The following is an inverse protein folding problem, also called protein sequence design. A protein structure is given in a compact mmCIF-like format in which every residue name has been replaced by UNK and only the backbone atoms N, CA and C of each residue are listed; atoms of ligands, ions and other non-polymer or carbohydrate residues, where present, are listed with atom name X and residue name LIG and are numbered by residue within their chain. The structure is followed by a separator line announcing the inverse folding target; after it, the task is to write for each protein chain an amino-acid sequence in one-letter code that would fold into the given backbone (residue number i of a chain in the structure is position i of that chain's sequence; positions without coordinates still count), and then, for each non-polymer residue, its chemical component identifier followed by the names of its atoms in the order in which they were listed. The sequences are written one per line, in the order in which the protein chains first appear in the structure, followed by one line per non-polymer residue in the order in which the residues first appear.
data_IF_736034039888
#
_entry.id   IF_736034039888
#
_cell.length_a   1.000
_cell.length_b   1.000
_cell.length_c   1.000
_cell.angle_alpha   90.00
_cell.angle_beta   90.00
_cell.angle_gamma   90.00
#
_symmetry.space_group_name_H-M   'P 1'
#
loop_
_entity.id
_entity.type
_entity.pdbx_description
1 polymer ?
#
# COMPACT_ATOMS: atom_id res chain seq x y z
N UNK A 1 -7.02 -50.30 -54.47
CA UNK A 1 -6.79 -50.07 -52.90
C UNK A 1 -6.23 -48.52 -52.70
N UNK A 2 -6.25 -47.52 -53.03
CA UNK A 2 -5.82 -46.04 -52.98
C UNK A 2 -5.21 -46.37 -51.24
N UNK A 3 -4.10 -45.61 -51.64
CA UNK A 3 -3.18 -44.95 -50.60
C UNK A 3 -2.79 -44.02 -50.50
N UNK A 4 -2.57 -42.79 -49.70
CA UNK A 4 -2.00 -41.64 -49.48
C UNK A 4 -0.88 -41.39 -49.14
N UNK A 5 0.61 -40.99 -49.79
CA UNK A 5 1.73 -41.10 -49.11
C UNK A 5 2.01 -39.43 -48.67
N UNK A 6 1.79 -39.38 -47.16
CA UNK A 6 2.35 -38.08 -46.71
C UNK A 6 3.87 -38.17 -46.51
N UNK A 7 4.23 -37.40 -47.57
CA UNK A 7 5.94 -36.83 -47.30
C UNK A 7 6.41 -35.61 -46.78
N UNK A 8 5.26 -34.77 -46.29
CA UNK A 8 5.57 -33.57 -46.16
C UNK A 8 5.32 -33.24 -44.80
N UNK A 9 6.30 -33.14 -43.66
CA UNK A 9 6.02 -32.40 -42.11
C UNK A 9 4.73 -31.56 -42.09
N UNK A 10 3.79 -32.04 -41.06
CA UNK A 10 2.27 -31.21 -40.80
C UNK A 10 3.19 -30.69 -39.42
N UNK A 11 2.71 -29.70 -38.92
CA UNK A 11 2.83 -28.60 -38.03
C UNK A 11 2.06 -29.75 -36.43
N UNK A 12 2.26 -29.33 -35.46
CA UNK A 12 1.56 -29.45 -34.35
C UNK A 12 -0.07 -28.71 -34.46
N UNK A 13 -1.20 -29.35 -34.51
CA UNK A 13 -2.27 -28.96 -34.41
C UNK A 13 -2.21 -27.56 -33.17
N UNK A 14 -2.85 -26.68 -33.09
CA UNK A 14 -3.42 -25.68 -32.81
C UNK A 14 -4.48 -26.13 -31.01
N UNK A 15 -3.51 -25.73 -30.09
CA UNK A 15 -4.18 -26.42 -28.61
C UNK A 15 -4.26 -24.92 -27.72
N UNK A 16 -5.03 -25.54 -26.72
CA UNK A 16 -5.87 -24.24 -25.85
C UNK A 16 -4.89 -24.36 -24.64
N UNK A 17 -4.22 -23.27 -23.83
CA UNK A 17 -3.79 -23.64 -22.51
C UNK A 17 -5.11 -23.42 -21.48
N UNK A 18 -5.31 -24.44 -20.33
CA UNK A 18 -5.95 -25.05 -19.29
C UNK A 18 -5.95 -24.75 -18.21
N UNK A 19 -4.76 -24.37 -17.75
CA UNK A 19 -4.77 -24.08 -16.23
C UNK A 19 -3.37 -23.09 -15.85
N UNK A 20 -2.81 -22.20 -15.43
CA UNK A 20 -4.12 -21.43 -14.71
C UNK A 20 -4.83 -20.75 -15.73
N UNK A 21 -6.33 -20.70 -15.78
CA UNK A 21 -7.25 -19.93 -16.63
C UNK A 21 -6.65 -18.38 -16.67
N UNK A 22 -6.67 -17.91 -17.60
CA UNK A 22 -6.65 -16.76 -18.39
C UNK A 22 -7.31 -15.46 -17.61
N UNK A 23 -6.11 -14.35 -17.25
CA UNK A 23 -6.44 -13.47 -15.89
C UNK A 23 -7.13 -14.02 -14.83
N UNK A 24 -7.05 -15.08 -14.43
CA UNK A 24 -7.17 -15.89 -12.86
C UNK A 24 -6.02 -15.60 -12.00
N UNK A 25 -6.79 -15.47 -10.58
CA UNK A 25 -5.99 -15.00 -9.56
C UNK A 25 -5.63 -16.74 -8.49
N UNK A 26 -4.48 -16.71 -8.94
CA UNK A 26 -4.07 -17.85 -7.84
C UNK A 26 -3.02 -17.97 -6.77
N UNK A 27 -3.82 -19.02 -5.87
CA UNK A 27 -2.97 -18.69 -4.21
C UNK A 27 -2.16 -19.59 -4.29
N UNK A 28 -1.79 -20.33 -4.99
CA UNK A 28 -0.41 -21.26 -5.51
C UNK A 28 0.48 -20.67 -6.20
N UNK A 29 1.98 -20.79 -5.18
CA UNK A 29 2.67 -19.85 -5.72
C UNK A 29 4.04 -21.10 -6.75
N UNK A 30 3.03 -22.03 -6.96
CA UNK A 30 3.89 -22.84 -7.15
C UNK A 30 2.72 -23.88 -8.46
N UNK A 31 1.72 -22.69 -8.93
CA UNK A 31 0.81 -23.23 -9.71
C UNK A 31 1.26 -24.76 -10.77
N UNK A 32 0.48 -25.41 -11.07
CA UNK A 32 0.79 -26.13 -11.88
C UNK A 32 -0.38 -25.81 -13.26
N UNK A 33 0.64 -25.62 -14.32
CA UNK A 33 0.46 -25.04 -15.88
C UNK A 33 0.25 -26.63 -16.59
N UNK A 34 -1.19 -26.21 -17.19
CA UNK A 34 -1.54 -27.60 -17.80
C UNK A 34 -2.07 -26.53 -19.61
N UNK A 35 -1.82 -27.76 -20.43
CA UNK A 35 -2.38 -27.71 -21.58
C UNK A 35 -2.89 -28.65 -22.56
N UNK A 36 -3.70 -28.43 -23.22
CA UNK A 36 -4.18 -29.47 -24.57
C UNK A 36 -2.89 -30.00 -25.09
N UNK A 37 -3.22 -31.44 -25.49
CA UNK A 37 -2.00 -32.36 -26.06
C UNK A 37 -2.46 -31.74 -27.71
N UNK A 38 -1.88 -31.50 -28.35
CA UNK A 38 -2.09 -31.21 -29.74
C UNK A 38 -1.78 -32.40 -31.00
N UNK A 39 -3.17 -32.12 -31.51
CA UNK A 39 -3.26 -33.64 -32.58
C UNK A 39 -2.28 -33.35 -33.49
N UNK A 40 -1.53 -34.43 -33.84
CA UNK A 40 -0.52 -34.28 -34.78
C UNK A 40 -1.02 -34.94 -36.19
N UNK A 41 -1.18 -34.70 -37.67
CA UNK A 41 -1.86 -34.94 -38.61
C UNK A 41 -1.17 -36.10 -39.60
N UNK A 42 0.19 -36.26 -38.95
CA UNK A 42 1.20 -37.08 -39.12
C UNK A 42 1.19 -38.84 -38.53
N UNK A 43 0.27 -38.42 -37.75
CA UNK A 43 -0.09 -39.82 -37.12
C UNK A 43 -1.35 -40.47 -38.01
N UNK A 44 0.10 -41.77 -38.53
CA UNK A 44 -1.02 -42.71 -39.50
C UNK A 44 -1.73 -43.47 -38.24
N UNK A 45 -3.07 -43.17 -38.53
CA UNK A 45 -3.82 -44.07 -37.75
C UNK A 45 -4.39 -45.67 -38.40
N UNK A 46 -3.82 -46.44 -38.58
CA UNK A 46 -3.95 -47.99 -38.84
C UNK A 46 -5.29 -48.21 -38.62
N UNK A 47 -6.38 -47.89 -40.29
CA UNK A 47 -7.55 -48.52 -40.15
C UNK A 47 -7.02 -50.01 -40.24
N UNK A 48 -7.62 -50.72 -39.02
CA UNK A 48 -7.65 -52.38 -39.33
C UNK A 48 -7.55 -52.99 -40.11
N UNK A 49 -7.29 -53.84 -40.14
CA UNK A 49 -7.00 -54.96 -41.76
C UNK A 49 -8.45 -55.93 -41.56
N UNK A 50 -9.06 -55.87 -43.30
CA UNK A 50 -10.03 -56.93 -43.46
C UNK A 50 -9.01 -57.74 -43.55
N UNK A 51 -9.99 -59.00 -43.12
CA UNK A 51 -9.70 -60.69 -42.82
C UNK A 51 -9.26 -60.94 -44.58
N UNK A 52 -8.42 -60.86 -45.14
CA UNK A 52 -7.83 -61.42 -46.25
C UNK A 52 -6.72 -62.36 -46.51
N UNK A 53 -6.78 -64.00 -46.06
CA UNK A 53 -5.97 -64.77 -46.43
C UNK A 53 -5.02 -64.42 -47.19
N UNK A 54 -3.46 -65.14 -46.64
CA UNK A 54 -2.39 -64.99 -47.22
C UNK A 54 -1.83 -65.85 -47.76
N UNK A 55 -1.70 -65.53 -49.38
CA UNK A 55 -0.35 -66.15 -49.99
C UNK A 55 1.03 -65.96 -49.23
N UNK A 56 1.50 -67.54 -49.39
CA UNK A 56 3.13 -67.79 -48.50
C UNK A 56 4.14 -67.29 -49.35
N UNK A 57 4.94 -66.70 -49.04
CA UNK A 57 6.40 -66.50 -49.28
C UNK A 57 6.44 -65.39 -49.50
N UNK A 58 7.25 -63.78 -48.29
CA UNK A 58 7.91 -63.11 -48.86
C UNK A 58 7.74 -61.93 -47.00
N UNK A 59 8.91 -62.21 -46.67
CA UNK A 59 9.43 -61.29 -45.10
C UNK A 59 8.39 -59.77 -45.69
N UNK A 60 7.60 -59.58 -45.33
CA UNK A 60 6.86 -58.31 -45.28
C UNK A 60 7.15 -57.87 -43.48
N UNK A 61 8.06 -57.09 -43.81
CA UNK A 61 8.65 -56.10 -42.61
C UNK A 61 7.31 -55.25 -42.46
N UNK A 62 6.37 -55.31 -41.84
CA UNK A 62 5.29 -53.96 -41.31
C UNK A 62 6.56 -53.09 -41.09
N UNK A 63 6.48 -52.19 -41.87
CA UNK A 63 7.10 -50.97 -40.77
C UNK A 63 5.90 -50.84 -39.54
N UNK A 64 6.87 -50.53 -38.96
CA UNK A 64 7.03 -50.04 -37.66
C UNK A 64 5.98 -48.74 -37.83
N UNK A 65 4.40 -48.85 -37.55
CA UNK A 65 4.10 -47.63 -37.10
C UNK A 65 5.07 -46.55 -36.17
N UNK A 66 5.74 -45.24 -37.05
CA UNK A 66 5.99 -44.79 -36.03
C UNK A 66 5.18 -43.28 -36.19
N UNK A 67 4.39 -43.64 -35.25
CA UNK A 67 3.22 -42.50 -34.98
C UNK A 67 4.15 -41.47 -34.51
N UNK A 68 4.52 -40.41 -35.50
CA UNK A 68 4.84 -39.15 -35.88
C UNK A 68 4.20 -38.45 -34.55
N UNK A 69 4.22 -37.95 -33.02
CA UNK A 69 4.14 -37.33 -32.07
C UNK A 69 4.73 -35.80 -31.41
N UNK A 70 3.65 -35.28 -31.05
CA UNK A 70 4.09 -34.05 -30.33
C UNK A 70 5.21 -34.70 -29.27
N UNK A 71 6.56 -34.36 -29.38
CA UNK A 71 7.31 -35.22 -28.44
C UNK A 71 8.05 -34.24 -27.17
N UNK A 72 7.94 -32.83 -27.61
CA UNK A 72 8.66 -32.11 -26.62
C UNK A 72 7.81 -30.56 -26.22
N UNK A 73 7.63 -30.15 -25.21
CA UNK A 73 6.85 -28.58 -24.96
C UNK A 73 8.36 -27.65 -24.69
N UNK A 74 7.84 -26.51 -25.06
CA UNK A 74 8.87 -25.14 -24.30
C UNK A 74 7.93 -24.51 -23.06
N UNK A 75 7.75 -24.66 -22.35
CA UNK A 75 7.11 -23.62 -21.52
C UNK A 75 8.06 -22.08 -21.41
N UNK A 76 7.26 -21.34 -21.42
CA UNK A 76 7.58 -19.98 -21.29
C UNK A 76 6.70 -18.92 -19.79
N UNK A 77 7.40 -18.41 -18.86
CA UNK A 77 7.07 -17.72 -17.86
C UNK A 77 7.75 -16.68 -17.57
N UNK A 78 6.96 -15.41 -17.61
CA UNK A 78 7.58 -14.17 -17.43
C UNK A 78 6.46 -13.35 -16.64
N UNK A 79 7.48 -12.10 -16.18
CA UNK A 79 5.96 -10.76 -15.31
C UNK A 79 6.53 -10.03 -16.86
N UNK A 80 7.50 -10.09 -17.76
CA UNK A 80 7.45 -9.50 -19.25
C UNK A 80 5.97 -10.16 -20.18
N UNK A 81 5.04 -10.01 -20.72
CA UNK A 81 4.19 -9.50 -21.72
C UNK A 81 4.77 -10.27 -23.06
N UNK A 82 6.02 -9.33 -23.43
CA UNK A 82 7.44 -9.40 -24.57
C UNK A 82 7.94 -10.55 -24.22
N UNK A 83 7.87 -11.35 -23.28
CA UNK A 83 9.21 -12.68 -23.50
C UNK A 83 10.20 -12.36 -23.17
N UNK A 84 11.01 -10.73 -22.71
CA UNK A 84 12.07 -10.44 -23.43
C UNK A 84 13.25 -11.48 -22.51
N UNK A 85 14.11 -11.65 -23.39
CA UNK A 85 15.36 -12.59 -22.72
C UNK A 85 14.60 -14.05 -22.03
N UNK A 86 13.67 -14.72 -22.36
CA UNK A 86 12.91 -15.82 -21.40
C UNK A 86 13.69 -16.67 -21.77
N UNK A 87 13.97 -17.79 -21.31
CA UNK A 87 14.91 -19.07 -21.36
C UNK A 87 13.33 -20.03 -20.92
N UNK A 88 13.40 -20.74 -22.20
CA UNK A 88 12.01 -21.74 -21.93
C UNK A 88 12.28 -23.50 -21.27
N UNK A 89 11.47 -23.28 -20.22
CA UNK A 89 11.85 -25.14 -19.54
C UNK A 89 10.71 -25.81 -20.55
N UNK A 90 12.05 -26.66 -21.19
CA UNK A 90 11.77 -27.55 -21.66
C UNK A 90 10.86 -29.26 -20.65
N UNK A 91 9.87 -29.63 -21.79
CA UNK A 91 9.34 -30.51 -20.85
C UNK A 91 8.59 -31.35 -21.92
N UNK A 92 8.21 -33.05 -21.46
CA UNK A 92 7.85 -33.94 -22.47
C UNK A 92 6.10 -34.11 -21.74
N UNK A 93 5.88 -33.65 -21.13
CA UNK A 93 4.09 -33.63 -20.78
C UNK A 93 3.78 -32.70 -21.18
N UNK A 94 2.04 -32.41 -20.76
CA UNK A 94 1.10 -31.74 -21.26
C UNK A 94 1.20 -30.92 -19.79
N UNK A 95 2.15 -30.45 -19.22
CA UNK A 95 1.74 -29.75 -17.57
C UNK A 95 3.25 -29.53 -17.35
N UNK A 96 3.46 -28.55 -16.93
CA UNK A 96 4.72 -28.29 -16.17
C UNK A 96 4.56 -27.20 -14.28
N UNK A 97 5.14 -27.35 -13.28
CA UNK A 97 5.05 -26.81 -12.19
C UNK A 97 6.26 -26.50 -11.75
N UNK A 98 6.05 -25.26 -11.34
CA UNK A 98 7.39 -24.43 -10.88
C UNK A 98 8.29 -25.09 -9.88
N UNK A 99 9.55 -25.15 -9.70
CA UNK A 99 10.34 -26.09 -9.36
C UNK A 99 10.36 -25.19 -7.72
N UNK A 100 10.24 -23.84 -7.92
CA UNK A 100 10.12 -22.39 -6.64
C UNK A 100 9.49 -21.84 -6.94
N UNK A 101 8.89 -20.87 -5.84
CA UNK A 101 7.94 -20.36 -5.65
C UNK A 101 8.18 -18.66 -6.16
N UNK A 102 7.34 -18.82 -7.10
CA UNK A 102 6.72 -17.22 -8.11
C UNK A 102 6.57 -16.26 -7.02
N UNK A 103 6.90 -15.30 -7.12
CA UNK A 103 7.21 -13.95 -6.87
C UNK A 103 5.20 -13.86 -6.23
N UNK A 104 4.80 -13.31 -4.78
CA UNK A 104 3.83 -13.29 -4.36
C UNK A 104 3.21 -11.76 -5.07
N UNK A 105 2.10 -11.57 -5.00
CA UNK A 105 0.94 -10.15 -5.61
C UNK A 105 1.94 -9.98 -7.07
N UNK A 106 1.98 -10.59 -7.88
CA UNK A 106 2.84 -10.61 -9.36
C UNK A 106 1.80 -11.12 -10.83
N UNK A 107 1.52 -10.52 -11.45
CA UNK A 107 1.28 -10.65 -13.02
C UNK A 107 2.27 -12.18 -13.22
N UNK A 108 1.61 -12.69 -13.61
CA UNK A 108 2.71 -13.64 -15.29
C UNK A 108 2.04 -13.97 -16.05
N UNK A 109 2.84 -13.70 -17.35
CA UNK A 109 2.43 -14.20 -18.52
C UNK A 109 3.09 -15.73 -18.78
N UNK A 110 2.73 -16.24 -19.33
CA UNK A 110 2.82 -17.89 -19.71
C UNK A 110 2.34 -18.09 -21.10
N UNK A 111 3.20 -18.81 -22.16
CA UNK A 111 2.71 -19.75 -23.50
C UNK A 111 3.39 -21.00 -23.06
N UNK A 112 2.68 -21.82 -24.67
CA UNK A 112 3.60 -22.85 -24.60
C UNK A 112 3.97 -23.33 -26.54
N UNK A 113 5.16 -23.98 -26.87
CA UNK A 113 5.69 -24.04 -27.80
C UNK A 113 5.73 -25.63 -28.01
N UNK A 114 4.60 -26.04 -28.68
CA UNK A 114 4.94 -27.55 -28.81
C UNK A 114 5.73 -27.78 -30.24
N UNK A 115 6.88 -28.89 -30.12
CA UNK A 115 7.56 -29.57 -31.03
C UNK A 115 7.33 -31.30 -31.45
N UNK A 116 6.94 -31.45 -32.55
CA UNK A 116 6.73 -32.99 -32.97
C UNK A 116 8.70 -33.65 -33.36
N UNK A 117 8.46 -34.92 -33.56
CA UNK A 117 9.61 -35.74 -33.86
C UNK A 117 10.21 -35.39 -35.49
N UNK A 118 9.96 -34.32 -36.16
CA UNK A 118 10.67 -34.10 -37.19
C UNK A 118 11.24 -32.37 -37.08
N UNK A 119 10.78 -31.83 -36.12
CA UNK A 119 11.30 -30.51 -35.60
C UNK A 119 10.02 -28.94 -35.72
N UNK A 120 8.81 -29.65 -36.50
CA UNK A 120 7.87 -28.81 -36.50
C UNK A 120 7.38 -27.89 -35.14
N UNK A 121 6.98 -26.95 -35.48
CA UNK A 121 6.38 -26.53 -33.95
C UNK A 121 5.14 -25.25 -34.08
N UNK A 122 4.22 -25.53 -32.75
CA UNK A 122 3.48 -24.75 -33.15
C UNK A 122 3.06 -24.19 -31.69
N UNK A 123 2.63 -22.68 -31.33
CA UNK A 123 3.11 -21.63 -30.39
C UNK A 123 1.26 -21.69 -30.01
N UNK A 124 1.10 -21.68 -28.49
CA UNK A 124 -0.01 -21.20 -28.31
C UNK A 124 -0.07 -19.66 -28.17
N UNK A 125 -1.79 -19.29 -27.48
CA UNK A 125 -1.85 -18.23 -27.04
C UNK A 125 -1.27 -17.65 -25.96
N UNK A 126 -1.06 -16.47 -25.42
CA UNK A 126 -0.03 -16.25 -24.02
C UNK A 126 -1.81 -16.13 -23.48
N UNK A 127 -1.83 -16.68 -22.25
CA UNK A 127 -2.32 -16.41 -21.03
C UNK A 127 -1.32 -15.74 -19.81
N UNK A 128 -2.13 -15.11 -18.95
CA UNK A 128 -2.03 -14.69 -17.60
C UNK A 128 -2.66 -15.50 -16.57
N UNK A 129 -1.88 -15.10 -15.47
CA UNK A 129 -2.29 -15.33 -13.93
C UNK A 129 -1.73 -14.44 -13.30
N UNK A 130 -2.54 -14.03 -11.95
CA UNK A 130 -1.92 -12.94 -10.53
C UNK A 130 -2.08 -14.41 -9.60
N UNK A 131 -0.45 -14.00 -8.61
CA UNK A 131 -0.27 -14.79 -7.87
C UNK A 131 -0.62 -13.86 -6.61
N UNK A 132 -1.28 -14.67 -5.90
CA UNK A 132 -1.92 -13.88 -4.67
C UNK A 132 -1.96 -14.89 -3.07
N UNK A 133 -0.82 -15.20 -2.73
CA UNK A 133 -1.37 -16.39 -1.43
C UNK A 133 -1.97 -15.67 0.32
N UNK A 134 -1.38 -14.85 0.13
CA UNK A 134 -1.36 -13.86 1.35
C UNK A 134 -2.62 -12.53 1.13
N UNK A 135 -2.73 -12.03 2.26
CA UNK A 135 -3.42 -10.84 2.20
C UNK A 135 -2.32 -9.81 2.98
N UNK A 136 -1.95 -8.83 1.44
CA UNK A 136 -0.56 -7.89 2.04
C UNK A 136 -2.05 -6.84 2.72
N UNK A 137 -0.80 -5.67 3.35
CA UNK A 137 -1.23 -4.57 3.90
C UNK A 137 -1.15 -3.26 3.29
N UNK A 138 -2.19 -2.53 3.40
CA UNK A 138 -2.11 -1.37 2.45
C UNK A 138 -0.63 -0.21 2.87
N UNK A 139 -0.20 0.11 1.66
CA UNK A 139 1.21 1.14 1.93
C UNK A 139 1.30 2.31 2.67
N UNK A 140 2.08 2.61 3.07
CA UNK A 140 2.17 3.65 4.54
C UNK A 140 1.98 4.71 3.62
N UNK A 141 0.77 5.26 4.60
CA UNK A 141 1.11 7.01 4.33
C UNK A 141 1.57 8.09 4.94
N UNK A 142 1.61 9.20 4.67
CA UNK A 142 1.76 10.25 5.11
C UNK A 142 1.45 11.37 5.40
N UNK A 143 1.06 12.12 6.95
CA UNK A 143 -0.07 13.06 7.41
C UNK A 143 0.94 13.96 6.68
N UNK A 144 -0.12 15.00 5.89
CA UNK A 144 0.14 16.53 5.18
C UNK A 144 0.08 17.71 6.08
N UNK A 145 -1.68 17.71 6.91
CA UNK A 145 -1.59 18.90 7.33
C UNK A 145 -3.29 18.25 8.45
N UNK A 146 -2.97 18.88 9.56
CA UNK A 146 -1.98 19.84 10.46
C UNK A 146 -1.13 19.33 10.37
N UNK A 147 0.47 19.98 10.13
CA UNK A 147 1.66 19.25 10.22
C UNK A 147 2.12 19.25 11.73
N UNK A 148 3.31 18.16 12.28
CA UNK A 148 3.00 18.30 13.97
C UNK A 148 3.90 19.18 14.78
N UNK A 149 2.90 19.96 15.41
CA UNK A 149 3.20 21.07 16.30
C UNK A 149 2.94 22.48 15.67
N UNK A 150 2.13 22.52 14.08
CA UNK A 150 1.56 23.22 13.50
C UNK A 150 0.55 24.27 14.54
N UNK A 151 -0.54 25.24 14.46
CA UNK A 151 -1.05 25.80 14.89
C UNK A 151 -2.19 26.53 13.76
N UNK A 152 -3.37 26.02 14.41
CA UNK A 152 -4.24 26.73 13.00
C UNK A 152 -5.36 27.35 13.85
N UNK A 153 -6.41 27.85 12.87
CA UNK A 153 -7.93 28.16 12.90
C UNK A 153 -8.60 27.24 13.63
N UNK A 154 -10.05 27.59 14.33
CA UNK A 154 -11.27 26.90 14.65
C UNK A 154 -11.28 25.77 13.90
N UNK A 155 -11.08 25.71 12.24
CA UNK A 155 -11.81 24.65 11.32
C UNK A 155 -10.40 24.40 10.12
N UNK A 156 -9.36 23.40 10.93
CA UNK A 156 -8.22 22.71 10.33
C UNK A 156 -8.94 22.03 9.16
N UNK A 157 -8.14 21.61 8.50
CA UNK A 157 -8.58 20.95 7.25
C UNK A 157 -7.44 19.73 8.06
N UNK A 158 -7.44 18.63 8.00
CA UNK A 158 -6.89 17.44 7.70
C UNK A 158 -6.64 16.90 5.96
N UNK A 159 -5.21 16.29 5.82
CA UNK A 159 -5.05 15.65 4.80
C UNK A 159 -3.69 14.72 5.01
N UNK A 160 -3.60 13.97 4.04
CA UNK A 160 -2.79 12.71 3.67
C UNK A 160 -2.84 12.30 2.78
N UNK A 161 -1.26 11.51 1.83
CA UNK A 161 -1.21 10.89 1.05
C UNK A 161 -2.29 9.83 0.46
N UNK A 162 -2.42 8.92 -0.62
CA UNK A 162 -3.13 7.89 -1.04
C UNK A 162 -2.25 6.70 -0.80
N UNK A 163 -2.75 5.65 -0.10
CA UNK A 163 -2.46 4.62 -0.44
C UNK A 163 -2.66 3.87 -1.46
N UNK A 164 -2.15 2.52 -1.50
CA UNK A 164 -2.35 1.51 -2.55
C UNK A 164 -2.11 -0.20 -1.39
N UNK A 165 -2.78 -0.88 -2.18
CA UNK A 165 -2.62 -2.12 -1.94
C UNK A 165 -1.86 -3.13 -2.73
N UNK A 166 -1.21 -4.35 -2.53
CA UNK A 166 -0.38 -4.87 -3.50
C UNK A 166 -1.63 -6.00 -4.25
N UNK A 167 -2.70 -6.55 -3.69
CA UNK A 167 -3.40 -7.26 -3.61
C UNK A 167 -4.18 -6.81 -4.81
N UNK A 168 -4.49 -7.76 -6.17
CA UNK A 168 -5.25 -7.44 -7.07
C UNK A 168 -6.59 -6.66 -7.01
N UNK A 169 -7.36 -5.77 -6.93
CA UNK A 169 -8.66 -5.26 -6.93
C UNK A 169 -9.15 -5.21 -5.43
N UNK A 170 -8.13 -5.13 -4.11
CA UNK A 170 -7.79 -4.56 -3.38
C UNK A 170 -8.23 -3.41 -2.85
N UNK A 171 -9.60 -3.03 -3.36
CA UNK A 171 -9.19 -1.23 -2.77
C UNK A 171 -8.96 -1.22 -1.17
N UNK A 172 -8.78 0.39 -1.20
CA UNK A 172 -8.45 0.77 0.50
C UNK A 172 -9.32 1.65 1.01
N UNK A 173 -9.77 1.44 1.76
CA UNK A 173 -10.48 3.14 2.94
C UNK A 173 -9.65 3.74 4.32
N UNK A 174 -10.31 4.81 4.25
CA UNK A 174 -9.49 5.66 5.06
C UNK A 174 -10.62 5.91 6.67
N UNK A 175 -9.99 6.15 7.25
CA UNK A 175 -10.44 6.06 8.45
C UNK A 175 -9.53 7.19 9.56
N UNK A 176 -10.24 8.61 9.85
CA UNK A 176 -9.67 10.15 10.17
C UNK A 176 -9.93 9.92 11.60
N UNK A 177 -9.00 9.65 12.72
CA UNK A 177 -9.14 9.67 14.16
C UNK A 177 -8.64 11.47 14.52
N UNK A 178 -9.51 12.03 15.28
CA UNK A 178 -8.85 12.86 16.21
C UNK A 178 -9.64 13.48 17.35
N UNK A 179 -8.77 14.46 17.92
CA UNK A 179 -9.68 14.70 19.49
C UNK A 179 -8.72 15.62 20.48
N UNK A 180 -8.80 16.44 21.33
CA UNK A 180 -8.08 16.81 22.57
C UNK A 180 -7.55 15.77 23.70
N UNK A 181 -8.31 14.82 23.37
CA UNK A 181 -7.87 13.57 24.81
C UNK A 181 -7.37 12.47 23.32
N UNK A 182 -6.14 11.77 23.76
CA UNK A 182 -5.45 10.62 22.95
C UNK A 182 -6.36 9.94 22.94
N UNK A 183 -6.82 9.20 24.34
CA UNK A 183 -7.93 8.39 24.79
C UNK A 183 -9.12 8.04 24.60
N UNK A 184 -9.94 9.50 23.85
CA UNK A 184 -11.55 9.73 23.33
C UNK A 184 -11.43 10.47 22.18
N UNK A 185 -10.29 10.29 21.26
CA UNK A 185 -10.70 10.27 19.67
C UNK A 185 -11.64 10.04 19.38
N UNK A 186 -12.79 10.78 18.57
CA UNK A 186 -13.65 11.00 17.61
C UNK A 186 -13.16 9.76 16.35
N UNK A 187 -13.76 8.86 15.54
CA UNK A 187 -13.23 8.05 14.71
C UNK A 187 -14.34 8.46 13.40
N UNK A 188 -14.08 8.86 12.33
CA UNK A 188 -15.09 8.74 11.15
C UNK A 188 -14.33 8.27 9.67
N UNK A 189 -14.95 7.53 9.09
CA UNK A 189 -14.57 7.17 7.76
C UNK A 189 -15.07 7.80 6.84
N UNK A 190 -14.00 7.97 6.24
CA UNK A 190 -13.50 9.46 4.65
C UNK A 190 -14.01 8.44 3.84
N UNK A 191 -14.06 7.10 3.27
CA UNK A 191 -13.73 6.13 2.29
C UNK A 191 -12.71 6.10 1.75
N UNK A 192 -12.83 6.90 0.10
CA UNK A 192 -11.33 7.14 -1.13
C UNK A 192 -10.80 8.58 -0.06
N UNK A 193 -11.89 9.53 -0.05
CA UNK A 193 -11.45 10.95 0.40
C UNK A 193 -9.77 11.09 1.42
N UNK A 194 -8.91 11.57 0.68
CA UNK A 194 -7.99 11.80 0.89
C UNK A 194 -7.23 13.11 1.92
N UNK A 195 -8.93 13.69 2.62
CA UNK A 195 -8.86 15.39 3.07
C UNK A 195 -10.15 15.38 3.79
N UNK A 196 -10.13 16.24 5.34
CA UNK A 196 -11.16 16.79 5.41
C UNK A 196 -11.53 17.74 6.05
N UNK A 197 -12.43 18.96 5.81
CA UNK A 197 -12.17 19.85 6.94
C UNK A 197 -13.07 19.34 7.90
N UNK A 198 -12.60 20.55 9.30
CA UNK A 198 -13.62 20.19 10.56
C UNK A 198 -14.93 21.37 10.04
N UNK A 199 -16.40 20.86 10.15
CA UNK A 199 -17.36 21.52 9.50
C UNK A 199 -17.79 22.07 11.22
N UNK A 200 -17.14 22.36 12.05
CA UNK A 200 -17.61 22.79 13.69
C UNK A 200 -16.42 22.99 14.41
N UNK A 201 -16.39 24.54 14.91
CA UNK A 201 -15.27 25.08 15.50
C UNK A 201 -14.80 24.56 16.74
N UNK A 202 -13.39 24.11 16.42
CA UNK A 202 -12.99 23.36 17.64
C UNK A 202 -12.39 23.67 18.79
N UNK A 203 -12.01 23.64 19.72
CA UNK A 203 -11.93 24.72 21.00
C UNK A 203 -10.78 25.76 20.94
N UNK A 204 -10.63 26.80 20.71
CA UNK A 204 -9.23 27.57 20.91
C UNK A 204 -8.68 27.37 21.88
N UNK A 205 -7.24 27.74 21.81
CA UNK A 205 -6.16 27.70 22.70
C UNK A 205 -6.17 25.94 23.10
N UNK A 206 -6.19 24.89 22.40
CA UNK A 206 -6.01 24.03 22.80
C UNK A 206 -5.44 22.85 21.59
N UNK A 207 -4.68 21.82 22.13
CA UNK A 207 -3.75 20.91 21.64
C UNK A 207 -4.71 20.04 21.00
N UNK A 208 -4.96 18.97 20.28
CA UNK A 208 -5.38 18.28 19.32
C UNK A 208 -4.43 17.41 18.74
N UNK A 209 -4.83 16.05 18.74
CA UNK A 209 -4.14 14.84 18.22
C UNK A 209 -4.53 14.35 16.68
N UNK A 210 -4.38 13.64 16.35
CA UNK A 210 -4.99 13.05 15.03
C UNK A 210 -3.81 11.98 14.67
N UNK A 211 -4.49 11.04 14.05
CA UNK A 211 -4.10 9.91 13.10
C UNK A 211 -4.91 9.61 11.64
N UNK A 212 -4.98 9.01 10.97
CA UNK A 212 -5.49 7.96 9.77
C UNK A 212 -4.76 6.67 9.71
N UNK A 213 -6.21 5.67 9.66
CA UNK A 213 -5.93 4.22 9.73
C UNK A 213 -6.43 3.95 8.06
N UNK A 214 -5.65 3.59 7.41
CA UNK A 214 -5.82 2.74 5.83
C UNK A 214 -6.37 1.27 6.12
N UNK A 215 -7.61 0.78 5.59
CA UNK A 215 -8.15 -0.33 5.72
C UNK A 215 -7.88 -0.90 4.30
N UNK A 216 -7.73 -2.23 4.12
CA UNK A 216 -8.38 -2.96 2.64
C UNK A 216 -9.60 -3.68 2.46
N UNK A 217 -10.11 -4.03 1.76
CA UNK A 217 -11.42 -4.96 1.75
C UNK A 217 -11.43 -6.17 2.52
N UNK A 218 -9.64 -6.79 2.82
CA UNK A 218 -9.57 -8.06 3.41
C UNK A 218 -9.38 -7.69 4.44
N UNK A 219 -9.48 -6.72 5.33
CA UNK A 219 -9.73 -6.05 6.70
C UNK A 219 -8.54 -5.97 7.53
N UNK A 220 -6.78 -5.99 6.58
CA UNK A 220 -5.84 -5.48 7.09
C UNK A 220 -5.40 -4.15 7.34
N UNK A 221 -4.80 -3.30 7.94
CA UNK A 221 -5.15 -2.24 8.24
C UNK A 221 -3.50 -1.70 8.65
N UNK A 222 -3.03 -0.37 8.03
CA UNK A 222 -2.03 0.84 8.36
C UNK A 222 -2.80 1.56 8.96
N UNK A 223 -1.92 1.80 10.26
CA UNK A 223 -2.03 3.19 11.21
C UNK A 223 -1.03 4.02 11.10
N UNK A 224 -0.91 5.46 11.00
CA UNK A 224 0.00 6.32 11.27
C UNK A 224 0.13 6.63 12.70
N UNK A 225 1.44 6.80 12.44
CA UNK A 225 2.06 7.59 13.94
C UNK A 225 0.69 8.67 14.37
N UNK A 226 0.69 8.97 16.18
CA UNK A 226 -0.29 10.33 16.14
C UNK A 226 0.55 11.29 15.75
N UNK A 227 0.22 12.79 15.61
CA UNK A 227 0.36 14.02 15.67
C UNK A 227 -0.35 14.56 16.26
N UNK A 228 0.21 15.57 16.76
CA UNK A 228 -0.38 16.93 17.18
C UNK A 228 -0.40 18.03 16.70
N UNK A 229 -1.18 19.07 17.50
CA UNK A 229 -1.14 20.67 16.52
C UNK A 229 -2.12 21.30 17.69
N UNK A 230 -2.20 22.55 17.19
CA UNK A 230 -2.84 23.54 18.49
C UNK A 230 -3.69 24.09 17.60
N UNK A 231 -4.69 24.40 18.12
CA UNK A 231 -5.90 25.63 17.83
C UNK A 231 -5.35 26.66 18.54
N UNK A 232 -5.39 27.90 17.67
CA UNK A 232 -5.52 29.41 18.30
C UNK A 232 -5.31 30.15 17.44
N UNK A 233 -6.28 30.96 17.71
CA UNK A 233 -7.05 31.87 16.89
C UNK A 233 -6.60 33.05 16.68
N UNK A 234 -7.15 33.34 18.37
CA UNK A 234 -6.84 35.41 18.70
C UNK A 234 -6.09 35.20 19.44
N UNK A 235 -5.68 36.91 19.93
CA UNK A 235 -4.90 37.08 20.88
C UNK A 235 -5.89 37.23 22.41
N UNK A 236 -5.80 36.22 23.25
CA UNK A 236 -6.48 36.40 24.61
C UNK A 236 -6.05 37.75 25.36
N UNK A 237 -6.87 37.84 26.24
CA UNK A 237 -6.42 38.69 27.52
C UNK A 237 -5.58 38.09 28.36
N UNK A 238 -4.70 39.09 28.93
CA UNK A 238 -4.07 38.33 30.35
C UNK A 238 -4.86 38.28 31.54
N UNK A 239 -5.00 36.74 31.96
CA UNK A 239 -5.84 36.82 33.09
C UNK A 239 -6.16 37.72 34.49
N UNK A 240 -6.97 37.32 35.12
CA UNK A 240 -6.91 38.49 36.61
C UNK A 240 -6.32 38.12 37.53
N UNK A 241 -5.04 38.64 38.07
CA UNK A 241 -4.13 39.05 38.75
C UNK A 241 -4.42 39.27 39.77
N UNK A 242 -3.97 39.19 41.17
CA UNK A 242 -4.04 39.70 42.71
C UNK A 242 -2.92 40.97 42.99
N UNK A 243 -2.95 41.56 43.67
CA UNK A 243 -2.15 42.60 44.11
C UNK A 243 -1.49 42.09 45.63
N UNK A 244 -0.67 41.80 45.77
CA UNK A 244 0.04 40.97 46.90
C UNK A 244 0.65 41.97 47.73
N UNK A 245 0.84 43.56 47.67
CA UNK A 245 1.71 43.88 48.36
C UNK A 245 1.68 45.16 48.49
N UNK A 246 1.82 46.28 48.86
CA UNK A 246 0.94 46.56 50.51
C UNK A 246 -0.46 45.58 50.60
N UNK A 247 -0.74 45.18 51.22
CA UNK A 247 -1.94 44.48 51.77
C UNK A 247 -3.36 45.47 51.71
N UNK A 248 -4.09 45.78 51.30
CA UNK A 248 -5.32 46.33 50.94
C UNK A 248 -5.58 47.16 52.09
N UNK A 249 -5.69 48.50 52.02
CA UNK A 249 -5.94 48.92 53.70
C UNK A 249 -4.85 48.85 55.00
N UNK A 250 -3.93 48.46 54.21
CA UNK A 250 -2.41 48.26 55.17
C UNK A 250 -2.07 49.65 55.64
N UNK A 251 -1.42 49.82 56.53
CA UNK A 251 -0.93 50.98 56.82
C UNK A 251 0.87 50.79 56.72
N UNK A 252 1.23 51.27 55.77
CA UNK A 252 2.74 51.44 56.00
C UNK A 252 4.22 52.38 56.55
N UNK A 253 4.49 51.97 57.00
CA UNK A 253 5.56 53.14 57.73
C UNK A 253 7.26 53.50 56.42
N UNK A 254 7.15 52.42 55.71
CA UNK A 254 8.00 52.65 54.39
C UNK A 254 7.86 53.81 53.80
N UNK A 255 8.22 55.13 53.25
CA UNK A 255 7.80 55.93 52.00
C UNK A 255 8.28 55.43 50.75
N UNK A 256 8.65 54.23 50.67
CA UNK A 256 9.11 53.99 49.59
C UNK A 256 8.75 51.95 49.47
N UNK A 257 7.81 52.06 49.58
CA UNK A 257 7.10 50.53 49.46
C UNK A 257 7.40 49.64 48.31
N UNK A 258 7.53 48.34 48.34
CA UNK A 258 8.14 47.62 47.13
C UNK A 258 6.58 47.29 46.86
N UNK A 259 5.81 47.19 45.88
CA UNK A 259 4.65 46.87 44.91
C UNK A 259 4.99 45.46 44.29
N UNK A 260 3.81 44.51 44.67
CA UNK A 260 3.96 43.44 44.38
C UNK A 260 3.08 43.15 43.60
N UNK A 261 2.64 42.32 42.63
CA UNK A 261 1.72 41.89 42.27
C UNK A 261 1.67 39.86 41.94
N UNK A 262 1.06 39.25 41.57
CA UNK A 262 0.73 37.83 41.23
C UNK A 262 1.00 37.91 39.67
N UNK A 263 1.74 37.06 38.89
CA UNK A 263 1.50 36.72 37.60
C UNK A 263 0.53 36.69 36.61
N UNK A 264 -0.13 37.41 35.78
CA UNK A 264 -0.91 37.13 35.18
C UNK A 264 -0.61 35.45 34.51
N UNK A 265 -1.68 34.49 34.11
CA UNK A 265 -1.62 33.62 33.07
C UNK A 265 -2.39 34.31 31.85
N UNK A 266 -1.45 34.01 30.71
CA UNK A 266 -2.17 33.87 29.26
C UNK A 266 -2.57 32.95 28.42
N UNK A 267 -3.78 32.47 28.05
CA UNK A 267 -3.37 31.19 27.37
C UNK A 267 -3.24 31.39 25.88
N UNK A 268 -2.92 32.43 25.37
CA UNK A 268 -1.75 31.92 24.29
C UNK A 268 -0.26 31.96 24.70
N UNK A 269 0.00 31.63 25.91
CA UNK A 269 1.16 31.25 26.44
C UNK A 269 0.77 29.02 26.11
N UNK A 270 1.52 29.03 24.82
CA UNK A 270 2.36 27.53 24.56
C UNK A 270 3.44 26.98 25.99
N UNK A 271 2.64 26.40 27.07
CA UNK A 271 3.35 25.71 27.52
C UNK A 271 4.47 24.97 26.81
N UNK A 272 5.54 25.05 26.16
CA UNK A 272 6.66 23.64 25.79
C UNK A 272 6.85 22.92 27.14
N UNK A 273 6.03 21.59 26.96
CA UNK A 273 6.68 20.30 27.51
C UNK A 273 7.89 20.14 27.17
N UNK A 274 8.95 20.82 28.01
CA UNK A 274 10.14 20.35 27.81
C UNK A 274 11.55 21.28 29.01
N UNK A 275 10.95 20.54 29.76
CA UNK A 275 12.08 20.62 30.86
C UNK A 275 13.59 21.81 30.84
N UNK A 276 12.98 22.55 31.89
CA UNK A 276 15.16 23.23 32.53
C UNK A 276 14.30 24.51 33.45
N UNK A 277 14.59 23.84 34.62
CA UNK A 277 14.71 25.00 35.92
C UNK A 277 15.89 26.17 36.04
N UNK A 278 16.14 27.05 34.46
CA UNK A 278 16.70 27.35 34.66
C UNK A 278 16.26 29.38 35.32
N UNK A 279 17.38 29.40 36.46
CA UNK A 279 16.91 30.57 37.41
C UNK A 279 17.80 31.49 36.48
N UNK A 280 17.14 33.07 36.36
CA UNK A 280 17.13 33.71 35.55
C UNK A 280 18.31 34.75 36.35
N UNK A 281 19.51 35.47 35.77
CA UNK A 281 20.31 36.37 36.04
C UNK A 281 19.71 37.80 35.98
N UNK A 282 18.98 38.46 37.09
CA UNK A 282 19.51 39.62 36.98
C UNK A 282 19.98 40.29 35.86
N UNK A 283 19.28 41.23 34.84
CA UNK A 283 19.86 42.20 34.04
C UNK A 283 21.02 42.03 33.11
N UNK A 284 20.23 42.02 32.01
CA UNK A 284 21.17 42.30 30.30
C UNK A 284 19.54 42.23 29.47
N UNK A 285 20.43 43.09 28.76
CA UNK A 285 19.56 43.63 27.17
C UNK A 285 18.51 42.29 26.68
N UNK A 286 17.50 42.92 26.15
CA UNK A 286 16.34 41.57 25.18
C UNK A 286 17.04 41.45 23.97
N UNK A 287 17.27 40.13 23.79
CA UNK A 287 17.67 39.70 22.58
C UNK A 287 16.46 38.90 22.16
N UNK A 288 15.76 39.35 21.56
CA UNK A 288 14.29 38.27 20.69
C UNK A 288 14.84 37.10 20.03
N UNK A 289 14.44 35.81 21.07
CA UNK A 289 14.73 35.04 20.68
C UNK A 289 13.40 34.91 19.90
N UNK A 290 13.32 34.33 18.21
CA UNK A 290 12.18 34.24 17.64
C UNK A 290 11.72 32.88 18.06
N UNK A 291 10.95 32.96 18.96
CA UNK A 291 9.94 31.74 19.51
C UNK A 291 8.56 32.61 20.43
N UNK A 292 8.00 32.29 19.21
CA UNK A 292 6.96 33.05 19.85
C UNK A 292 6.03 32.62 21.06
N UNK A 293 6.51 32.56 21.94
CA UNK A 293 5.39 32.68 23.05
C UNK A 293 4.72 34.01 23.38
N UNK A 294 3.95 33.89 23.13
CA UNK A 294 2.79 35.36 23.76
C UNK A 294 2.89 34.84 25.29
N UNK A 295 3.69 36.14 25.88
CA UNK A 295 3.83 36.49 27.43
C UNK A 295 3.15 37.84 27.80
N UNK A 296 2.88 37.54 28.76
CA UNK A 296 2.40 39.45 29.34
C UNK A 296 3.81 40.01 29.97
N UNK A 297 4.18 41.18 28.42
CA UNK A 297 5.12 41.50 28.16
C UNK A 297 5.44 43.04 29.25
N UNK A 298 4.43 43.36 29.50
CA UNK A 298 4.32 45.00 30.82
C UNK A 298 3.36 45.26 31.55
N UNK A 299 3.80 45.77 32.53
CA UNK A 299 2.70 45.97 33.92
C UNK A 299 2.37 47.93 33.73
N UNK A 300 1.21 48.25 34.33
CA UNK A 300 1.09 49.76 34.21
C UNK A 300 0.66 49.66 35.62
N UNK A 301 1.15 50.50 36.53
CA UNK A 301 1.67 50.73 38.05
C UNK A 301 0.51 51.92 38.38
N UNK A 302 -0.66 51.92 38.89
CA UNK A 302 -1.29 53.40 38.85
C UNK A 302 -1.15 53.54 40.54
N UNK A 303 -0.42 54.72 41.12
CA UNK A 303 -0.76 54.82 42.30
C UNK A 303 -1.61 56.56 42.43
N UNK A 304 -2.73 56.48 43.21
CA UNK A 304 -3.43 57.78 43.35
C UNK A 304 -3.63 57.95 44.92
N UNK A 305 -3.55 59.22 45.08
CA UNK A 305 -3.91 59.85 46.59
C UNK A 305 -5.56 60.60 46.34
N UNK A 306 -6.36 59.97 47.02
CA UNK A 306 -7.92 60.47 47.23
C UNK A 306 -7.59 61.71 48.31
#
# INVERSE_FOLDING_TARGET
QSFTVNTENDLPGDFALLSPENASMVTDLTPTMMWEEPTDADVMTSIGGGTGSRPSGGANTLATNSTREVVSYNVYVSTDDAFTDVTPITVETNSYTPDTDLAEDMMYYWKVTATDDDGGQTESAVSSFWTNSENSVPTAITLLTPASGEQTGLTPTFSWTESSDADMNDAVSYTLSYGSDVNMMESMSMGSELSYTVDTDLMDNTEYHWQVTVTDLSGATFTTDLQSFTVNTENDLPGDFALLSPENASMVTDLTPTMMWEEPTDADVMTSMGGGAGSRPSGGANTLATNSTREVVSYDVYIGMD
#
